data_IF_257653424936
#
_entry.id   IF_257653424936
#
_cell.length_a   1.000
_cell.length_b   1.000
_cell.length_c   1.000
_cell.angle_alpha   90.00
_cell.angle_beta   90.00
_cell.angle_gamma   90.00
#
_symmetry.space_group_name_H-M   'P 1'
#
loop_
_entity.id
_entity.type
_entity.pdbx_description
1 polymer ?
#
# COMPACT_ATOMS: atom_id res chain seq x y z
N UNK A 1 -55.11 -30.37 -64.33
CA UNK A 1 -53.83 -30.70 -64.94
C UNK A 1 -53.09 -30.83 -63.95
N UNK A 2 -51.89 -31.83 -64.00
CA UNK A 2 -50.99 -31.91 -63.40
C UNK A 2 -49.74 -30.97 -63.05
N UNK A 3 -49.68 -30.72 -62.27
CA UNK A 3 -47.97 -30.32 -62.07
C UNK A 3 -47.12 -30.82 -60.35
N UNK A 4 -46.73 -31.99 -60.65
CA UNK A 4 -45.45 -32.08 -60.21
C UNK A 4 -44.55 -31.45 -58.46
N UNK A 5 -44.46 -32.52 -57.83
CA UNK A 5 -43.76 -32.19 -56.64
C UNK A 5 -42.49 -32.39 -56.70
N UNK A 6 -41.70 -31.31 -56.51
CA UNK A 6 -40.27 -31.48 -56.51
C UNK A 6 -39.80 -31.20 -54.53
N UNK A 7 -39.21 -32.15 -54.57
CA UNK A 7 -38.50 -32.05 -52.67
C UNK A 7 -37.30 -31.37 -53.19
N UNK A 8 -37.03 -30.45 -52.12
CA UNK A 8 -35.40 -29.68 -52.00
C UNK A 8 -34.54 -31.22 -50.97
N UNK A 9 -33.91 -31.10 -51.63
CA UNK A 9 -32.21 -32.17 -50.70
C UNK A 9 -32.06 -31.07 -49.74
N UNK A 10 -31.78 -31.21 -48.42
CA UNK A 10 -31.53 -30.22 -47.34
C UNK A 10 -29.94 -30.65 -46.84
N UNK A 11 -29.02 -30.31 -47.00
CA UNK A 11 -27.96 -30.39 -46.43
C UNK A 11 -27.24 -29.53 -45.57
N UNK A 12 -27.02 -30.91 -44.35
CA UNK A 12 -26.57 -30.45 -42.93
C UNK A 12 -25.11 -29.99 -43.05
N UNK A 13 -24.58 -28.98 -42.85
CA UNK A 13 -23.63 -28.00 -42.77
C UNK A 13 -22.93 -28.51 -41.42
N UNK A 14 -22.15 -29.46 -41.06
CA UNK A 14 -21.46 -29.63 -39.28
C UNK A 14 -20.74 -28.26 -38.96
N UNK A 15 -20.92 -27.51 -38.18
CA UNK A 15 -20.08 -26.72 -37.68
C UNK A 15 -19.33 -27.21 -36.70
N UNK A 16 -18.21 -27.13 -36.87
CA UNK A 16 -16.77 -27.25 -35.80
C UNK A 16 -16.45 -26.03 -35.17
N UNK A 17 -17.35 -25.99 -33.83
CA UNK A 17 -16.82 -25.12 -32.73
C UNK A 17 -15.72 -25.05 -32.52
N UNK A 18 -14.88 -24.26 -32.54
CA UNK A 18 -13.43 -24.19 -32.05
C UNK A 18 -14.30 -23.86 -30.33
N UNK A 19 -13.74 -24.88 -29.25
CA UNK A 19 -13.83 -23.67 -27.71
C UNK A 19 -12.80 -22.85 -27.77
N UNK A 20 -13.14 -21.88 -27.49
CA UNK A 20 -11.90 -20.66 -26.79
C UNK A 20 -12.13 -21.03 -25.68
N UNK A 21 -10.96 -21.90 -24.84
CA UNK A 21 -10.19 -21.33 -23.44
C UNK A 21 -10.10 -20.29 -22.97
N UNK A 22 -10.97 -20.03 -22.33
CA UNK A 22 -10.41 -18.71 -21.69
C UNK A 22 -9.54 -18.93 -20.76
N UNK A 23 -9.06 -18.04 -20.58
CA UNK A 23 -7.59 -18.06 -19.99
C UNK A 23 -8.03 -17.98 -18.26
N UNK A 24 -8.51 -18.96 -17.68
CA UNK A 24 -9.10 -18.30 -16.22
C UNK A 24 -8.10 -17.78 -15.45
N UNK A 25 -8.11 -16.80 -15.03
CA UNK A 25 -7.36 -15.73 -14.13
C UNK A 25 -7.16 -16.39 -13.09
N UNK A 26 -6.35 -16.19 -11.89
CA UNK A 26 -6.44 -16.58 -10.45
C UNK A 26 -7.42 -16.33 -9.98
N UNK A 27 -8.49 -17.12 -9.18
CA UNK A 27 -9.11 -16.54 -7.98
C UNK A 27 -8.61 -15.33 -6.99
N UNK A 28 -9.53 -14.80 -6.98
CA UNK A 28 -9.41 -13.56 -6.08
C UNK A 28 -8.66 -13.59 -4.17
N UNK A 29 -9.23 -14.74 -3.99
CA UNK A 29 -8.66 -15.29 -2.22
C UNK A 29 -7.37 -15.58 -2.58
N UNK A 30 -7.22 -16.69 -3.51
CA UNK A 30 -5.83 -16.91 -3.96
C UNK A 30 -4.74 -15.73 -4.02
N UNK A 31 -4.79 -14.38 -4.70
CA UNK A 31 -4.57 -13.60 -5.17
C UNK A 31 -3.85 -12.83 -4.36
N UNK A 32 -4.86 -12.88 -3.10
CA UNK A 32 -5.21 -12.12 -1.80
C UNK A 32 -4.96 -12.57 -0.71
N UNK A 33 -4.44 -13.51 -0.62
CA UNK A 33 -3.73 -14.14 0.55
C UNK A 33 -2.23 -13.89 1.43
N UNK A 34 -1.26 -13.38 -0.14
CA UNK A 34 -0.28 -12.68 0.95
C UNK A 34 -0.51 -11.32 1.56
N UNK A 35 -1.64 -10.74 0.55
CA UNK A 35 -1.61 -9.20 1.24
C UNK A 35 -2.25 -9.66 2.68
N UNK A 36 -3.37 -10.81 3.10
CA UNK A 36 -3.65 -11.12 4.16
C UNK A 36 -2.66 -11.59 5.24
N UNK A 37 -2.02 -12.69 4.79
CA UNK A 37 -0.83 -12.49 5.88
C UNK A 37 0.44 -11.16 5.92
N UNK A 38 0.66 -10.62 5.38
CA UNK A 38 1.22 -9.39 5.24
C UNK A 38 0.62 -8.92 7.04
N UNK A 39 -0.78 -8.39 6.32
CA UNK A 39 -1.47 -7.91 7.39
C UNK A 39 -1.71 -8.50 8.50
N UNK A 40 -1.95 -9.18 8.82
CA UNK A 40 -1.62 -10.50 9.75
C UNK A 40 -0.06 -9.83 10.66
N UNK A 41 0.79 -10.22 9.69
CA UNK A 41 1.77 -9.75 10.23
C UNK A 41 2.06 -8.55 10.91
N UNK A 42 1.90 -7.43 10.48
CA UNK A 42 1.96 -6.08 11.11
C UNK A 42 1.14 -6.09 12.42
N UNK A 43 -0.09 -6.52 11.93
CA UNK A 43 -1.09 -6.36 13.34
C UNK A 43 -0.36 -7.22 14.54
N UNK A 44 0.35 -8.47 14.42
CA UNK A 44 1.08 -9.22 15.59
C UNK A 44 1.59 -7.69 16.55
N UNK A 45 2.04 -6.66 16.10
CA UNK A 45 2.98 -5.79 16.66
C UNK A 45 2.17 -4.87 17.42
N UNK A 46 0.81 -4.92 17.45
CA UNK A 46 -0.42 -3.88 18.03
C UNK A 46 -0.03 -3.51 19.22
N UNK A 47 -0.29 -2.18 19.52
CA UNK A 47 0.03 -1.47 20.72
C UNK A 47 1.71 -1.66 20.88
N UNK A 48 2.28 -1.88 20.05
CA UNK A 48 3.82 -1.86 20.28
C UNK A 48 4.67 -0.47 19.30
N UNK A 49 5.67 0.21 19.60
CA UNK A 49 6.14 1.21 19.46
C UNK A 49 8.20 0.73 19.09
N UNK A 50 8.38 0.90 18.17
CA UNK A 50 9.99 0.57 17.43
C UNK A 50 10.66 1.76 17.05
N UNK A 51 11.75 1.69 17.64
CA UNK A 51 13.05 2.78 17.23
C UNK A 51 13.56 2.01 15.78
N UNK A 52 13.37 3.60 14.81
CA UNK A 52 14.15 3.18 13.49
C UNK A 52 15.37 4.04 12.74
N UNK A 53 16.19 3.99 11.77
CA UNK A 53 16.76 4.62 11.21
C UNK A 53 16.64 4.75 9.78
N UNK A 54 17.05 5.81 9.09
CA UNK A 54 17.29 5.93 7.65
C UNK A 54 18.82 5.12 7.24
N UNK A 55 18.20 3.83 6.70
CA UNK A 55 19.32 3.01 5.89
C UNK A 55 20.21 3.74 4.58
N UNK A 56 18.79 4.39 4.03
CA UNK A 56 19.05 4.41 2.53
C UNK A 56 18.50 6.06 2.25
N UNK A 57 19.34 6.82 1.60
CA UNK A 57 18.47 7.73 0.97
C UNK A 57 19.72 8.31 -0.42
N UNK A 58 19.56 8.20 -1.20
CA UNK A 58 19.88 7.91 -3.02
C UNK A 58 19.07 8.38 -3.51
N UNK A 59 19.26 9.43 -4.62
CA UNK A 59 20.22 10.47 -4.16
C UNK A 59 20.15 11.18 -2.93
N UNK A 60 21.05 11.78 -2.14
CA UNK A 60 20.97 12.01 -0.32
C UNK A 60 19.54 13.55 -1.03
N UNK A 61 18.70 13.78 0.15
CA UNK A 61 18.07 15.25 -0.16
C UNK A 61 19.44 16.29 -0.26
N UNK A 62 18.52 16.96 -1.54
CA UNK A 62 19.30 18.14 -1.89
C UNK A 62 18.82 19.27 -0.89
N UNK A 63 17.75 19.23 0.07
CA UNK A 63 17.15 20.34 0.83
C UNK A 63 17.01 19.69 2.22
N UNK A 64 16.88 20.63 3.07
CA UNK A 64 16.73 19.83 4.82
C UNK A 64 16.24 18.35 4.75
N UNK A 65 17.22 17.94 5.21
CA UNK A 65 16.05 16.34 5.42
C UNK A 65 15.32 16.00 7.07
N UNK A 66 14.10 16.32 6.61
CA UNK A 66 13.00 16.13 7.85
C UNK A 66 13.51 15.60 9.20
N UNK A 67 14.27 14.00 8.68
CA UNK A 67 14.85 12.80 9.39
C UNK A 67 16.23 13.11 10.45
N UNK A 68 16.93 14.13 9.69
CA UNK A 68 18.59 13.86 9.72
C UNK A 68 19.05 14.53 11.54
N UNK A 69 19.52 13.41 12.53
CA UNK A 69 19.38 13.55 13.46
C UNK A 69 18.10 13.57 14.54
N UNK A 70 17.12 13.11 14.03
CA UNK A 70 15.72 12.55 14.69
C UNK A 70 15.56 11.18 15.42
N UNK A 71 14.87 11.29 16.47
CA UNK A 71 14.27 10.15 16.73
C UNK A 71 13.76 9.82 15.83
N UNK A 72 13.50 8.26 15.63
CA UNK A 72 12.32 8.09 14.24
C UNK A 72 11.73 6.57 15.38
N UNK A 73 10.23 7.22 15.15
CA UNK A 73 9.38 5.94 15.74
C UNK A 73 8.62 5.50 15.16
N UNK A 74 8.16 4.28 14.70
CA UNK A 74 7.17 3.80 14.39
C UNK A 74 6.15 3.32 15.57
N UNK A 75 4.77 3.69 15.65
CA UNK A 75 3.97 2.58 16.64
C UNK A 75 2.38 1.92 15.94
N UNK A 76 2.33 0.61 16.07
CA UNK A 76 1.41 -0.04 15.57
C UNK A 76 -0.09 0.12 16.48
N UNK A 77 -0.90 1.04 15.97
CA UNK A 77 -2.17 1.17 16.12
C UNK A 77 -3.51 0.69 15.44
N UNK A 78 -4.74 0.90 15.81
CA UNK A 78 -6.00 -0.06 14.92
C UNK A 78 -6.30 -0.61 14.98
N UNK A 79 -5.94 -1.53 16.76
CA UNK A 79 -6.36 -2.81 17.09
C UNK A 79 -7.13 -3.29 16.78
N UNK A 80 -8.58 -2.18 17.19
CA UNK A 80 -10.27 -2.98 16.70
C UNK A 80 -10.41 -3.99 16.31
N UNK A 81 -9.93 -3.47 14.87
CA UNK A 81 -10.61 -4.41 14.07
C UNK A 81 -8.93 -4.60 12.56
N UNK A 82 -8.03 -5.25 13.10
CA UNK A 82 -6.53 -5.22 12.77
C UNK A 82 -6.74 -6.06 11.57
N UNK A 83 -7.95 -6.48 10.95
CA UNK A 83 -7.80 -7.68 9.86
C UNK A 83 -8.41 -6.69 8.50
N UNK A 84 -9.08 -5.48 8.79
CA UNK A 84 -9.58 -4.34 7.75
C UNK A 84 -8.27 -2.94 7.70
N UNK A 85 -8.06 -2.64 9.14
CA UNK A 85 -7.36 -1.71 9.31
C UNK A 85 -6.05 -1.40 10.12
N UNK A 86 -5.18 -0.88 9.88
CA UNK A 86 -3.95 -0.83 10.72
C UNK A 86 -3.57 1.07 10.41
N UNK A 87 -3.35 1.10 11.45
CA UNK A 87 -3.14 2.80 11.49
C UNK A 87 -1.71 3.34 12.57
N UNK A 88 -0.37 3.30 11.83
CA UNK A 88 0.98 3.15 12.11
C UNK A 88 1.62 4.31 12.18
N UNK A 89 1.53 5.36 13.18
CA UNK A 89 1.57 6.55 13.51
C UNK A 89 3.36 6.49 13.34
N UNK A 90 4.29 7.33 12.55
CA UNK A 90 5.57 7.48 12.27
C UNK A 90 5.94 9.03 13.16
N UNK A 91 6.49 9.13 13.70
CA UNK A 91 6.96 9.95 15.02
C UNK A 91 8.72 10.38 14.30
N UNK A 92 9.02 11.78 14.16
CA UNK A 92 10.16 12.00 13.57
C UNK A 92 10.41 13.18 14.84
N UNK A 93 11.02 12.86 16.07
CA UNK A 93 11.51 13.81 17.19
C UNK A 93 9.86 14.08 17.58
N UNK A 94 9.79 15.51 17.81
CA UNK A 94 8.78 16.09 18.38
C UNK A 94 7.49 16.52 16.91
N UNK A 95 7.91 15.78 16.22
CA UNK A 95 7.13 15.83 15.07
C UNK A 95 5.86 14.39 14.70
N UNK A 96 4.84 15.00 15.24
CA UNK A 96 3.98 13.59 15.16
C UNK A 96 3.06 13.52 13.80
N UNK A 97 3.40 14.79 13.20
CA UNK A 97 1.85 15.15 11.87
C UNK A 97 1.57 13.07 10.90
N UNK A 98 2.41 12.54 10.85
CA UNK A 98 2.14 10.99 9.77
C UNK A 98 1.87 10.19 10.66
N UNK A 99 0.88 9.41 9.40
CA UNK A 99 0.51 8.12 9.97
C UNK A 99 0.45 7.10 8.64
N UNK A 100 0.53 6.20 8.44
CA UNK A 100 0.66 5.66 7.64
C UNK A 100 -0.58 4.64 8.02
N UNK A 101 -1.51 4.50 6.85
CA UNK A 101 -2.93 3.62 7.00
C UNK A 101 -2.56 2.56 6.16
N UNK A 102 -3.33 1.47 6.59
CA UNK A 102 -2.79 0.16 5.82
C UNK A 102 -4.39 -0.56 6.03
N UNK A 103 -4.47 -0.59 5.05
CA UNK A 103 -6.36 -0.77 5.07
C UNK A 103 -6.22 -2.08 3.74
N UNK A 104 -7.27 -3.31 4.33
CA UNK A 104 -7.44 -3.95 3.61
C UNK A 104 -8.57 -4.13 2.00
N UNK A 105 -8.48 -4.10 1.18
CA UNK A 105 -9.19 -4.00 -0.27
C UNK A 105 -9.94 -5.22 -0.57
N UNK A 106 -10.63 -5.37 -1.54
CA UNK A 106 -11.05 -6.55 -2.35
C UNK A 106 -9.90 -6.93 -3.05
N UNK A 107 -8.52 -6.64 -3.39
CA UNK A 107 -7.77 -7.06 -4.48
C UNK A 107 -6.41 -7.09 -3.81
N UNK A 108 -6.02 -6.33 -2.29
CA UNK A 108 -4.89 -6.61 -1.78
C UNK A 108 -5.47 -5.66 0.05
N UNK A 109 -3.96 -4.55 -0.61
CA UNK A 109 -3.92 -3.81 0.54
C UNK A 109 -3.82 -2.36 -0.06
N UNK A 110 -4.22 -1.22 1.00
CA UNK A 110 -4.42 0.07 -0.02
C UNK A 110 -3.28 0.83 1.22
N UNK A 111 -2.18 1.16 0.84
CA UNK A 111 -1.52 2.47 1.66
C UNK A 111 -1.97 3.28 1.57
N UNK A 112 -2.28 4.36 2.66
CA UNK A 112 -2.21 5.95 2.92
C UNK A 112 -1.22 6.37 3.76
N UNK A 113 -1.05 8.29 3.26
CA UNK A 113 -0.16 8.59 4.27
C UNK A 113 -1.29 9.96 4.63
N UNK A 114 -1.71 9.71 6.44
CA UNK A 114 -2.45 10.85 6.93
C UNK A 114 -1.36 12.03 7.50
N UNK A 115 -1.53 12.46 6.84
CA UNK A 115 -1.03 14.11 7.63
C UNK A 115 -1.56 15.06 7.74
N UNK A 116 -1.57 15.06 9.60
CA UNK A 116 -2.38 16.23 10.52
C UNK A 116 -1.28 17.28 11.13
N UNK A 117 -2.30 18.59 10.70
CA UNK A 117 -1.47 19.98 11.51
C UNK A 117 -1.01 19.31 13.03
N UNK A 118 -0.59 20.40 14.28
CA UNK A 118 -0.58 19.80 15.28
C UNK A 118 -1.92 20.25 15.97
N UNK A 119 -2.89 21.27 15.56
CA UNK A 119 -4.25 21.34 15.45
C UNK A 119 -5.16 19.88 15.38
N UNK A 120 -4.73 19.38 14.80
CA UNK A 120 -5.37 17.67 14.12
C UNK A 120 -6.14 17.30 13.09
N UNK A 121 -6.06 18.87 12.08
CA UNK A 121 -6.57 18.91 10.95
C UNK A 121 -6.03 18.65 10.19
N UNK A 122 -6.68 18.37 8.54
CA UNK A 122 -5.69 17.27 7.70
C UNK A 122 -4.66 18.32 6.81
N UNK A 123 -3.50 17.63 6.53
CA UNK A 123 -2.35 18.56 5.84
C UNK A 123 -3.33 18.53 4.35
N UNK A 124 -2.74 19.80 2.89
CA UNK A 124 -3.00 20.46 2.32
C UNK A 124 -2.63 19.11 1.19
N UNK A 125 -1.86 18.19 1.58
CA UNK A 125 -1.40 16.95 1.07
C UNK A 125 -1.04 15.93 2.19
N UNK A 126 -2.35 15.19 2.20
CA UNK A 126 -2.70 13.97 3.34
C UNK A 126 -3.51 12.73 2.41
N UNK A 127 -3.56 11.62 2.61
CA UNK A 127 -4.18 10.65 1.95
C UNK A 127 -3.71 10.12 0.55
N UNK A 128 -2.69 10.51 0.46
CA UNK A 128 -1.94 9.98 -0.68
C UNK A 128 -1.35 8.92 -0.51
N UNK A 129 -1.22 8.37 -1.53
CA UNK A 129 -0.33 6.40 -1.72
C UNK A 129 -1.14 5.77 -3.05
N UNK A 130 -1.28 4.53 -2.29
CA UNK A 130 -2.14 3.88 -3.87
C UNK A 130 -2.40 2.29 -2.86
N UNK A 131 -2.72 1.47 -4.46
CA UNK A 131 -2.91 -0.07 -3.87
C UNK A 131 -1.61 -0.81 -4.02
N UNK A 132 -1.94 -1.66 -3.58
CA UNK A 132 -0.98 -2.87 -3.48
C UNK A 132 -1.13 -3.80 -5.13
N UNK A 133 0.04 -4.31 -5.59
CA UNK A 133 0.24 -4.70 -7.01
C UNK A 133 0.28 -5.95 -6.30
N UNK A 134 -0.97 -7.02 -6.94
CA UNK A 134 -1.16 -8.17 -6.40
C UNK A 134 -0.20 -9.25 -7.90
N UNK A 135 0.55 -10.38 -7.35
CA UNK A 135 -0.13 -11.19 -5.36
C UNK A 135 0.90 -10.60 -4.38
N UNK A 136 1.75 -9.30 -4.20
CA UNK A 136 2.73 -9.34 -3.16
C UNK A 136 2.94 -10.60 -2.36
N UNK A 137 3.91 -10.41 -1.65
CA UNK A 137 4.35 -11.36 -0.67
C UNK A 137 3.86 -11.23 0.88
N UNK A 138 4.11 -12.26 1.62
CA UNK A 138 3.58 -12.19 2.88
C UNK A 138 5.09 -11.75 3.63
N UNK A 139 5.59 -11.02 3.17
CA UNK A 139 7.08 -10.42 3.83
C UNK A 139 7.03 -8.67 3.18
N UNK A 140 6.28 -8.50 1.96
CA UNK A 140 6.69 -7.20 1.43
C UNK A 140 5.33 -6.74 0.29
N UNK A 141 4.92 -5.69 0.17
CA UNK A 141 3.86 -5.37 -0.22
C UNK A 141 4.29 -4.09 -1.27
N UNK A 142 4.02 -3.18 -2.72
CA UNK A 142 4.19 -2.51 -3.50
C UNK A 142 3.26 -0.95 -3.83
N UNK A 143 3.17 -0.57 -3.32
CA UNK A 143 1.95 0.16 -3.90
C UNK A 143 2.69 1.64 -4.57
N UNK A 144 2.30 1.56 -5.88
CA UNK A 144 2.56 2.46 -7.14
C UNK A 144 1.74 3.65 -6.90
N UNK A 145 1.66 4.44 -6.68
CA UNK A 145 0.54 5.85 -6.54
C UNK A 145 -0.02 5.71 -7.40
N UNK A 146 -1.84 6.02 -6.66
CA UNK A 146 -3.14 5.93 -7.38
C UNK A 146 -2.98 6.89 -8.16
N UNK A 147 -4.83 7.34 -9.15
CA UNK A 147 -4.78 8.29 -9.86
C UNK A 147 -5.41 9.68 -9.16
N UNK A 148 -5.30 9.62 -7.88
CA UNK A 148 -6.10 10.82 -6.82
C UNK A 148 -4.93 11.20 -6.34
N UNK A 149 -3.69 10.51 -5.80
CA UNK A 149 -2.58 11.39 -5.20
C UNK A 149 -1.58 11.72 -6.52
N UNK A 150 -1.98 11.05 -7.85
CA UNK A 150 -1.29 12.01 -9.10
C UNK A 150 -1.54 13.14 -9.33
N UNK A 151 -3.31 13.59 -9.09
CA UNK A 151 -4.18 14.75 -9.68
C UNK A 151 -3.77 15.75 -8.33
N UNK A 152 -3.67 15.29 -6.92
CA UNK A 152 -3.26 16.12 -6.06
C UNK A 152 -1.67 16.74 -6.17
N UNK A 153 -0.67 15.64 -6.59
CA UNK A 153 0.93 16.38 -6.86
C UNK A 153 0.94 17.07 -7.80
N UNK A 154 -0.17 16.74 -8.75
CA UNK A 154 0.44 17.50 -9.83
C UNK A 154 -0.14 19.19 -9.57
N UNK A 155 -1.51 19.31 -8.97
CA UNK A 155 -1.93 20.56 -8.16
C UNK A 155 -1.06 21.41 -7.25
N UNK A 156 -0.05 20.51 -6.38
CA UNK A 156 0.73 20.68 -5.50
C UNK A 156 2.18 21.33 -6.24
N UNK A 157 2.14 21.10 -7.54
CA UNK A 157 3.64 21.16 -8.36
C UNK A 157 4.49 20.29 -7.45
N UNK A 158 4.36 18.97 -7.38
CA UNK A 158 4.76 17.83 -7.09
C UNK A 158 5.14 16.84 -8.10
N UNK A 159 5.39 17.19 -9.14
CA UNK A 159 5.44 16.07 -10.10
C UNK A 159 6.04 15.04 -10.23
N UNK A 160 7.26 15.27 -9.70
CA UNK A 160 8.52 13.95 -9.26
C UNK A 160 7.63 12.85 -8.74
N UNK A 161 6.61 13.35 -7.42
CA UNK A 161 5.47 12.26 -6.70
C UNK A 161 4.85 11.47 -7.30
N UNK A 162 4.57 12.15 -8.74
CA UNK A 162 3.10 11.31 -9.65
C UNK A 162 3.80 10.13 -10.00
N UNK A 163 5.15 9.43 -9.58
CA UNK A 163 5.76 8.34 -9.96
C UNK A 163 6.11 7.80 -9.10
N UNK A 164 5.65 7.79 -7.64
CA UNK A 164 6.30 7.19 -6.12
C UNK A 164 5.79 5.69 -6.56
N UNK A 165 6.56 4.93 -6.12
CA UNK A 165 6.32 3.83 -5.44
C UNK A 165 6.82 3.24 -4.19
N UNK A 166 5.62 3.19 -2.92
CA UNK A 166 5.99 3.00 -1.89
C UNK A 166 6.31 1.50 -1.65
N UNK A 167 6.89 0.54 -0.78
CA UNK A 167 6.97 -0.61 0.14
C UNK A 167 6.80 -0.51 1.18
N UNK A 168 6.38 -1.31 1.83
CA UNK A 168 6.57 -2.02 3.29
C UNK A 168 6.86 -3.38 3.37
N UNK A 169 7.88 -3.80 4.20
CA UNK A 169 8.36 -5.46 4.23
C UNK A 169 8.38 -5.20 5.52
N UNK A 170 7.75 -6.83 5.92
CA UNK A 170 7.65 -7.24 7.37
C UNK A 170 8.34 -8.07 7.84
N UNK A 171 9.47 -8.63 8.57
CA UNK A 171 10.46 -9.81 9.07
C UNK A 171 9.86 -9.87 10.65
N UNK A 172 8.61 -10.49 10.57
CA UNK A 172 7.97 -10.92 12.01
C UNK A 172 9.05 -10.82 13.50
N UNK A 173 10.13 -11.13 13.57
CA UNK A 173 11.04 -10.92 14.53
C UNK A 173 12.21 -10.28 14.22
N UNK A 174 12.11 -9.52 13.52
CA UNK A 174 13.54 -8.53 13.04
C UNK A 174 13.23 -7.48 13.31
N UNK A 175 12.56 -6.98 11.81
CA UNK A 175 12.15 -5.71 11.20
C UNK A 175 11.17 -5.21 10.60
N UNK A 176 10.99 -3.78 10.59
CA UNK A 176 10.03 -3.28 9.66
C UNK A 176 10.21 -2.55 8.93
N UNK A 177 10.45 -2.42 7.74
CA UNK A 177 10.91 -1.74 6.89
C UNK A 177 9.55 -0.52 6.13
N UNK A 178 9.94 0.91 5.52
CA UNK A 178 9.47 1.57 4.76
C UNK A 178 10.41 2.41 3.61
N UNK A 179 10.00 1.61 2.73
CA UNK A 179 10.81 1.55 1.21
C UNK A 179 9.73 3.41 0.93
N UNK A 180 10.55 3.99 -0.06
CA UNK A 180 9.92 5.09 -1.31
C UNK A 180 11.11 5.03 -2.46
N UNK A 181 10.63 4.54 -3.40
CA UNK A 181 11.02 4.19 -4.82
C UNK A 181 10.62 5.63 -6.00
N UNK A 182 11.94 6.12 -6.90
CA UNK A 182 10.97 6.21 -7.82
C UNK A 182 12.08 5.90 -9.65
N UNK A 183 11.77 6.15 -10.53
CA UNK A 183 12.04 5.80 -11.85
C UNK A 183 13.10 6.48 -12.42
N UNK A 184 13.72 7.43 -11.37
CA UNK A 184 14.51 8.43 -11.42
C UNK A 184 16.14 7.91 -10.88
N UNK A 185 15.74 6.70 -9.83
CA UNK A 185 16.72 6.43 -9.40
C UNK A 185 16.86 6.84 -7.90
N UNK A 186 15.57 7.58 -7.36
CA UNK A 186 15.69 8.03 -6.00
C UNK A 186 15.19 6.59 -5.53
N UNK A 187 15.79 6.55 -4.33
CA UNK A 187 15.47 5.22 -2.84
C UNK A 187 15.25 5.51 -1.88
N UNK A 188 14.38 6.20 -0.64
CA UNK A 188 14.63 6.35 0.56
C UNK A 188 14.17 4.98 1.43
N UNK A 189 15.11 4.61 2.81
CA UNK A 189 14.43 3.72 3.26
C UNK A 189 14.51 3.88 4.56
N UNK A 190 13.71 3.35 5.43
CA UNK A 190 13.98 3.80 7.24
C UNK A 190 13.62 1.87 7.44
N UNK A 191 14.33 1.74 8.85
CA UNK A 191 14.43 0.20 8.97
C UNK A 191 13.77 0.59 10.35
N UNK A 192 12.85 -0.13 10.99
CA UNK A 192 12.59 -0.51 12.32
C UNK A 192 13.07 -2.13 12.89
N UNK A 193 13.85 -1.49 14.44
CA UNK A 193 14.14 -2.77 14.52
C UNK A 193 12.57 -3.64 15.73
N UNK A 194 12.63 -4.64 14.96
CA UNK A 194 10.90 -4.98 15.97
C UNK A 194 11.56 -6.24 17.15
N UNK A 195 12.52 -6.29 17.40
CA UNK A 195 13.57 -7.05 18.20
C UNK A 195 13.35 -6.42 19.66
N UNK A 196 13.05 -4.78 19.85
CA UNK A 196 13.29 -4.12 21.01
C UNK A 196 12.32 -3.19 20.87
N UNK A 197 11.09 -3.58 21.54
CA UNK A 197 10.00 -2.27 21.48
C UNK A 197 10.49 -1.30 22.84
N UNK A 198 10.16 0.26 22.20
CA UNK A 198 10.48 1.05 22.53
C UNK A 198 9.26 1.46 23.62
N UNK A 199 9.62 2.68 24.37
CA UNK A 199 8.86 3.35 25.13
C UNK A 199 7.44 3.67 24.11
N UNK A 200 6.29 3.79 24.59
CA UNK A 200 4.91 4.94 23.26
C UNK A 200 5.33 5.83 23.16
N UNK A 201 5.50 6.49 21.84
CA UNK A 201 5.55 7.97 21.73
C UNK A 201 3.84 8.71 22.47
N UNK A 202 3.57 9.70 22.17
CA UNK A 202 2.68 10.48 22.31
C UNK A 202 1.52 10.15 21.33
N UNK A 203 0.57 10.43 21.89
CA UNK A 203 -0.83 10.19 20.36
C UNK A 203 -0.34 11.33 19.09
N UNK A 204 -0.41 10.10 17.46
CA UNK A 204 -0.40 11.55 16.71
C UNK A 204 -1.21 12.59 16.83
N UNK A 205 -0.58 13.63 15.84
CA UNK A 205 -1.97 14.48 15.91
C UNK A 205 -3.24 13.97 14.64
N UNK A 206 -4.40 14.84 15.23
CA UNK A 206 -5.32 14.21 14.90
C UNK A 206 -6.41 12.80 15.77
N UNK A 207 -5.69 11.97 16.84
CA UNK A 207 -5.45 10.71 17.03
C UNK A 207 -6.87 10.73 18.24
N UNK A 208 -7.65 11.99 18.59
CA UNK A 208 -8.68 12.24 19.09
C UNK A 208 -10.30 12.08 17.70
N UNK A 209 -9.66 12.67 16.83
CA UNK A 209 -10.91 13.33 15.89
C UNK A 209 -10.78 12.11 14.99
N UNK A 210 -12.27 11.74 14.59
CA UNK A 210 -12.96 10.31 14.10
C UNK A 210 -12.30 10.20 12.69
#
# INVERSE_FOLDING_TARGET
>A
MNMFRVFPMMALLAAAGCSQQATEGVPDDVATAPADAFLATVAAHCGKAYAGEVVEDNPASTGPDPFAGKRLVMHVRGCDDPAHELRIPFHVGDDHSRTWVLSRTEHGLRLKHDHRHEDGSPDAITLYGGDSKPPGTAQRQEFPVDADSVAMFRKADMLASTHNTWAMEVDADSQFVYELTRPDGRRFRVVFDLTQPVALPPAPWGADTP
#
